data_IF_106108449016
#
_entry.id   IF_106108449016
#
_cell.length_a   1.000
_cell.length_b   1.000
_cell.length_c   1.000
_cell.angle_alpha   90.00
_cell.angle_beta   90.00
_cell.angle_gamma   90.00
#
_symmetry.space_group_name_H-M   'P 1'
#
loop_
_entity.id
_entity.type
_entity.pdbx_description
1 polymer ?
#
# COMPACT_ATOMS: atom_id res chain seq x y z
N UNK A 1 20.05 -19.54 27.36
CA UNK A 1 19.42 -17.90 27.93
C UNK A 1 19.84 -17.04 26.54
N UNK A 2 18.58 -16.59 26.39
CA UNK A 2 17.94 -15.53 26.44
C UNK A 2 19.02 -13.88 26.31
N UNK A 3 19.54 -13.77 25.02
CA UNK A 3 19.69 -12.55 24.70
C UNK A 3 19.56 -11.98 22.84
N UNK A 4 18.40 -12.39 22.56
CA UNK A 4 17.66 -11.89 21.05
C UNK A 4 16.28 -11.34 21.26
N UNK A 5 16.31 -10.11 22.44
CA UNK A 5 15.12 -9.61 22.67
C UNK A 5 16.17 -7.93 22.04
N UNK A 6 15.86 -7.68 20.81
CA UNK A 6 16.50 -6.45 20.37
C UNK A 6 16.25 -6.58 19.12
N UNK A 7 15.24 -7.36 18.07
CA UNK A 7 14.96 -6.63 16.68
C UNK A 7 13.97 -5.86 16.94
N UNK A 8 14.11 -4.75 17.24
CA UNK A 8 12.78 -3.75 17.19
C UNK A 8 12.82 -3.87 15.33
N UNK A 9 11.69 -5.04 14.81
CA UNK A 9 11.82 -5.31 13.36
C UNK A 9 11.51 -3.30 12.96
N UNK A 10 12.40 -3.57 12.44
CA UNK A 10 12.31 -2.11 10.93
C UNK A 10 10.44 -1.83 10.81
N UNK A 11 10.15 -1.06 11.47
CA UNK A 11 8.99 -0.48 11.13
C UNK A 11 8.55 -0.48 9.62
N UNK A 12 7.93 -1.63 9.30
CA UNK A 12 7.47 -1.80 7.89
C UNK A 12 6.69 -0.85 6.99
N UNK A 13 7.22 -0.42 6.12
CA UNK A 13 6.45 0.74 5.59
C UNK A 13 5.13 0.44 5.49
N UNK A 14 4.29 1.70 6.28
CA UNK A 14 2.90 1.50 6.23
C UNK A 14 1.99 1.49 4.67
N UNK A 15 0.63 1.17 5.15
CA UNK A 15 0.09 1.06 3.87
C UNK A 15 -0.24 2.19 2.53
N UNK A 16 -0.01 3.19 3.44
CA UNK A 16 -0.02 4.34 2.39
C UNK A 16 1.43 5.09 2.15
N UNK A 17 2.03 4.72 2.53
CA UNK A 17 3.67 4.43 2.25
C UNK A 17 3.53 3.95 0.84
N UNK A 18 3.50 3.06 0.74
CA UNK A 18 3.34 1.45 -0.28
C UNK A 18 2.74 1.75 -1.50
N UNK A 19 1.49 1.76 -1.03
CA UNK A 19 0.42 2.81 -2.35
C UNK A 19 1.04 3.75 -2.76
N UNK A 20 1.59 4.70 -1.97
CA UNK A 20 2.53 6.12 -2.45
C UNK A 20 3.11 5.55 -3.25
N UNK A 21 3.99 4.53 -3.28
CA UNK A 21 5.20 3.95 -4.32
C UNK A 21 4.56 3.31 -5.08
N UNK A 22 4.33 2.64 -5.25
CA UNK A 22 2.88 1.93 -6.32
C UNK A 22 2.26 3.11 -7.10
N UNK A 23 1.68 4.56 -6.81
CA UNK A 23 1.13 5.08 -7.60
C UNK A 23 2.50 5.74 -8.00
N UNK A 24 3.34 6.25 -7.62
CA UNK A 24 4.21 7.14 -8.24
C UNK A 24 5.34 5.43 -9.45
N UNK A 25 4.94 4.28 -9.07
CA UNK A 25 5.20 3.65 -10.34
C UNK A 25 4.33 3.38 -11.46
N UNK A 26 3.17 3.60 -11.48
CA UNK A 26 2.09 4.20 -12.22
C UNK A 26 2.63 5.39 -13.04
N UNK A 27 2.41 6.40 -12.30
CA UNK A 27 3.30 7.27 -13.02
C UNK A 27 4.22 7.73 -13.93
N UNK A 28 5.25 6.58 -12.96
CA UNK A 28 6.63 6.34 -14.12
C UNK A 28 6.38 5.34 -15.41
N UNK A 29 5.48 5.01 -15.61
CA UNK A 29 5.11 3.96 -16.63
C UNK A 29 5.36 2.65 -16.21
N UNK A 30 6.12 1.96 -15.22
CA UNK A 30 6.71 1.07 -14.76
C UNK A 30 5.36 -0.02 -14.44
N UNK A 31 3.94 0.74 -14.00
CA UNK A 31 2.83 -0.05 -13.83
C UNK A 31 1.64 -0.11 -14.44
N UNK A 32 0.74 -0.61 -15.18
CA UNK A 32 -0.13 -0.54 -16.01
C UNK A 32 -1.45 0.28 -15.23
N UNK A 33 -1.53 1.68 -15.97
CA UNK A 33 -2.24 2.27 -15.14
C UNK A 33 -3.85 1.79 -15.32
N UNK A 34 -4.07 1.12 -16.39
CA UNK A 34 -5.60 0.43 -16.01
C UNK A 34 -5.79 -0.70 -14.85
N UNK A 35 -4.58 -1.39 -14.48
CA UNK A 35 -4.21 -2.45 -13.64
C UNK A 35 -4.73 -1.78 -12.13
N UNK A 36 -3.84 -0.60 -12.19
CA UNK A 36 -3.48 0.29 -10.65
C UNK A 36 -4.96 0.43 -10.75
N UNK A 37 -5.78 1.15 -11.36
CA UNK A 37 -6.86 1.82 -10.87
C UNK A 37 -7.92 0.93 -10.92
N UNK A 38 -7.95 -0.47 -11.46
CA UNK A 38 -8.94 -1.37 -10.89
C UNK A 38 -8.39 -2.14 -9.21
N UNK A 39 -7.10 -1.93 -9.04
CA UNK A 39 -6.51 -2.27 -8.26
C UNK A 39 -7.16 -1.78 -7.05
N UNK A 40 -6.85 -0.06 -6.89
CA UNK A 40 -7.33 0.53 -5.95
C UNK A 40 -9.07 1.07 -6.19
N UNK A 41 -9.66 0.93 -6.68
CA UNK A 41 -11.39 0.29 -7.01
C UNK A 41 -11.76 -0.85 -5.92
N UNK A 42 -11.33 -1.79 -6.57
CA UNK A 42 -11.59 -3.13 -5.75
C UNK A 42 -11.30 -3.06 -4.30
N UNK A 43 -10.21 -1.94 -3.95
CA UNK A 43 -9.37 -1.95 -2.57
C UNK A 43 -9.00 -3.17 -2.20
N UNK A 44 -8.23 -4.03 -3.39
CA UNK A 44 -7.55 -5.00 -2.84
C UNK A 44 -6.33 -5.08 -2.51
N UNK A 45 -6.20 -4.30 -1.83
CA UNK A 45 -4.71 -3.35 -1.22
C UNK A 45 -4.73 -3.83 0.41
N UNK A 46 -6.27 -3.56 0.43
CA UNK A 46 -6.61 -3.54 2.04
C UNK A 46 -6.90 -4.82 2.50
N UNK A 47 -7.64 -5.96 1.37
CA UNK A 47 -7.51 -7.31 1.84
C UNK A 47 -6.05 -8.27 1.82
N UNK A 48 -5.07 -7.85 0.99
CA UNK A 48 -3.63 -8.18 1.03
C UNK A 48 -2.89 -7.26 1.54
N UNK A 49 -3.47 -6.61 2.57
CA UNK A 49 -2.71 -5.79 4.11
C UNK A 49 -3.37 -6.93 5.25
N UNK A 50 -5.02 -6.99 5.10
CA UNK A 50 -4.79 -7.36 6.22
C UNK A 50 -4.73 -9.23 6.47
N UNK A 51 -4.45 -9.95 5.16
CA UNK A 51 -4.16 -11.47 5.22
C UNK A 51 -1.97 -11.35 5.21
N UNK A 52 -1.29 -10.46 4.54
CA UNK A 52 -0.05 -10.30 4.70
C UNK A 52 0.83 -9.48 5.32
N UNK A 53 -0.33 -8.58 6.22
CA UNK A 53 0.53 -7.31 6.86
C UNK A 53 0.27 -7.25 8.38
N UNK A 54 1.19 -6.67 9.25
CA UNK A 54 1.31 -6.61 10.40
C UNK A 54 0.07 -5.63 10.88
N UNK A 55 -0.75 -5.88 11.96
CA UNK A 55 -1.89 -4.67 12.23
C UNK A 55 -1.40 -3.64 12.35
N UNK A 56 -0.09 -3.31 12.76
CA UNK A 56 0.75 -1.77 12.88
C UNK A 56 1.17 -1.32 11.63
N UNK A 57 1.00 -2.05 10.57
CA UNK A 57 1.34 -1.46 9.11
C UNK A 57 -0.33 -1.00 8.39
N UNK A 58 -0.98 -1.32 9.27
CA UNK A 58 -2.16 -0.91 8.22
C UNK A 58 -2.79 0.15 8.81
N UNK A 59 -2.62 1.50 8.16
CA UNK A 59 -3.10 2.56 8.07
C UNK A 59 -4.14 2.88 7.65
N UNK A 60 -4.71 3.76 7.83
CA UNK A 60 -6.20 4.17 7.27
C UNK A 60 -6.02 5.29 6.19
N UNK A 61 -5.98 4.51 5.02
CA UNK A 61 -5.30 5.07 3.61
C UNK A 61 -6.32 6.39 2.96
N UNK A 62 -5.84 7.38 2.96
CA UNK A 62 -6.62 8.02 1.72
C UNK A 62 -6.05 8.21 0.24
N UNK A 63 -7.57 7.61 -1.04
CA UNK A 63 -6.97 7.09 -1.70
C UNK A 63 -6.81 8.32 -2.51
N UNK A 64 -7.43 9.33 -2.26
CA UNK A 64 -7.56 10.79 -2.81
C UNK A 64 -6.18 11.61 -2.70
N UNK A 65 -5.15 11.32 -1.94
CA UNK A 65 -3.78 11.14 -1.85
C UNK A 65 -2.67 10.35 -2.28
N UNK A 66 -2.71 9.61 -2.80
CA UNK A 66 -1.96 8.81 -3.48
C UNK A 66 -1.83 9.48 -4.85
N UNK A 67 -0.91 9.42 -5.54
CA UNK A 67 -0.21 9.55 -6.73
C UNK A 67 -0.79 9.02 -7.91
N UNK A 68 -1.29 9.75 -8.97
CA UNK A 68 -1.96 8.53 -9.87
C UNK A 68 -3.12 8.15 -9.81
N UNK A 69 -3.70 8.30 -8.62
CA UNK A 69 -5.36 7.63 -8.60
C UNK A 69 -5.56 8.46 -9.18
N UNK A 70 -6.99 7.77 -9.92
CA UNK A 70 -7.92 8.09 -10.31
C UNK A 70 -9.24 7.56 -9.87
N UNK A 71 -10.46 8.65 -9.69
CA UNK A 71 -11.88 7.59 -9.53
C UNK A 71 -12.48 6.69 -10.63
N UNK A 72 -12.94 5.96 -9.60
CA UNK A 72 -13.84 4.77 -10.94
C UNK A 72 -14.84 6.02 -11.98
N UNK A 73 -14.58 5.40 -13.25
CA UNK A 73 -15.78 5.91 -14.20
C UNK A 73 -16.84 5.75 -13.77
N UNK A 74 -17.93 6.83 -13.92
CA UNK A 74 -19.55 6.76 -13.50
C UNK A 74 -20.18 5.72 -15.03
#
# INVERSE_FOLDING_TARGET
ALTAKDRPYKKGKTLTESLTILGKFKLNGHIDPDLFDVFMWEKVYEKYAKEFLDPEQIDAVDVSRIPGYQPPPC
#
